data_IF_758529792999
#
_entry.id   IF_758529792999
#
_cell.length_a   1.000
_cell.length_b   1.000
_cell.length_c   1.000
_cell.angle_alpha   90.00
_cell.angle_beta   90.00
_cell.angle_gamma   90.00
#
_symmetry.space_group_name_H-M   'P 1'
#
loop_
_entity.id
_entity.type
_entity.pdbx_description
1 polymer ?
#
# COMPACT_ATOMS: atom_id res chain seq x y z
N UNK A 1 -7.33 -10.42 9.44
CA UNK A 1 -6.89 -9.27 10.26
C UNK A 1 -6.98 -7.87 10.37
N UNK A 2 -7.99 -7.64 11.13
CA UNK A 2 -8.28 -6.36 11.62
C UNK A 2 -7.19 -5.07 12.16
N UNK A 3 -6.58 -4.20 11.50
CA UNK A 3 -5.91 -2.42 11.59
C UNK A 3 -6.91 -1.92 12.22
N UNK A 4 -6.37 -1.58 13.16
CA UNK A 4 -7.41 -0.28 13.67
C UNK A 4 -6.27 1.60 13.69
N UNK A 5 -7.16 2.24 13.43
CA UNK A 5 -6.30 3.89 13.25
C UNK A 5 -6.83 4.95 14.30
N UNK A 6 -6.32 5.15 14.97
CA UNK A 6 -6.97 6.55 15.96
C UNK A 6 -6.72 7.83 15.26
N UNK A 7 -7.18 9.02 14.79
CA UNK A 7 -6.46 10.14 14.27
C UNK A 7 -7.40 11.17 14.92
N UNK A 8 -6.13 12.34 15.54
CA UNK A 8 -6.89 13.37 15.93
C UNK A 8 -6.29 14.62 15.11
N UNK A 9 -6.83 15.48 14.66
CA UNK A 9 -6.63 16.29 14.00
C UNK A 9 -5.84 16.32 12.66
N UNK A 10 -6.46 15.54 11.77
CA UNK A 10 -5.25 15.34 10.84
C UNK A 10 -5.37 16.09 9.91
N UNK A 11 -4.23 15.90 9.71
CA UNK A 11 -3.56 17.15 8.12
C UNK A 11 -2.74 16.67 6.93
N UNK A 12 -3.40 16.78 6.05
CA UNK A 12 -2.51 16.12 4.83
C UNK A 12 -2.85 14.86 4.09
N UNK A 13 -1.68 13.88 3.78
CA UNK A 13 -1.80 12.62 3.79
C UNK A 13 -1.54 11.79 4.92
N UNK A 14 -2.69 10.14 4.80
CA UNK A 14 -2.12 9.46 6.19
C UNK A 14 -1.27 7.98 5.52
N UNK A 15 -0.86 7.97 5.90
CA UNK A 15 0.11 6.34 5.47
C UNK A 15 -0.22 5.02 6.27
N UNK A 16 -1.01 4.03 5.51
CA UNK A 16 -1.11 2.92 6.26
C UNK A 16 -0.52 1.82 5.76
N UNK A 17 0.70 1.28 6.24
CA UNK A 17 0.80 0.33 6.02
C UNK A 17 -0.09 -1.25 6.23
N UNK A 18 -0.18 -1.91 5.25
CA UNK A 18 -0.87 -3.15 4.86
C UNK A 18 0.31 -4.27 4.70
N UNK A 19 0.76 -4.62 6.35
CA UNK A 19 1.77 -5.91 6.23
C UNK A 19 1.17 -7.18 6.85
N UNK A 20 1.20 -8.23 6.91
CA UNK A 20 1.56 -9.13 7.50
C UNK A 20 2.50 -9.91 8.42
N UNK A 21 2.60 -10.69 9.60
CA UNK A 21 3.72 -11.06 10.09
C UNK A 21 4.56 -11.65 9.41
N UNK A 22 6.16 -11.77 9.37
CA UNK A 22 6.53 -10.63 9.41
C UNK A 22 6.64 -9.50 7.82
N UNK A 23 6.74 -8.51 7.85
CA UNK A 23 6.55 -7.68 6.80
C UNK A 23 6.28 -7.45 5.18
N UNK A 24 5.52 -8.80 5.15
CA UNK A 24 4.66 -9.42 3.88
C UNK A 24 3.74 -8.06 3.58
N UNK A 25 3.82 -7.90 2.24
CA UNK A 25 2.29 -7.31 2.20
C UNK A 25 1.26 -8.26 2.28
N UNK A 26 0.30 -7.56 2.68
CA UNK A 26 -0.96 -8.58 2.91
C UNK A 26 -1.89 -8.80 1.40
N UNK A 27 -1.88 -10.13 1.64
CA UNK A 27 -2.34 -10.85 -0.20
C UNK A 27 -3.71 -10.97 0.31
N UNK A 28 -4.55 -10.15 -0.30
CA UNK A 28 -5.87 -10.25 0.09
C UNK A 28 -6.85 -9.95 -1.49
N UNK A 29 -8.22 -10.53 -1.43
CA UNK A 29 -9.41 -10.04 -2.54
C UNK A 29 -9.97 -8.80 -2.24
N UNK A 30 -10.05 -8.37 -1.05
CA UNK A 30 -10.72 -7.97 -0.46
C UNK A 30 -9.83 -6.78 0.57
N UNK A 31 -10.11 -5.53 0.68
CA UNK A 31 -9.65 -4.41 1.59
C UNK A 31 -11.45 -3.57 2.01
N UNK A 32 -11.18 -4.10 3.37
CA UNK A 32 -12.56 -2.86 3.77
C UNK A 32 -11.95 -1.97 4.67
N UNK A 33 -12.79 -0.71 4.40
CA UNK A 33 -11.94 0.54 5.18
C UNK A 33 -13.28 0.94 5.91
N UNK A 34 -13.47 0.85 7.21
CA UNK A 34 -14.39 1.31 8.30
C UNK A 34 -14.09 2.35 8.88
N UNK A 35 -14.90 3.09 9.03
CA UNK A 35 -14.69 4.70 10.06
C UNK A 35 -16.07 4.25 10.94
N UNK A 36 -15.40 4.16 12.50
CA UNK A 36 -16.07 3.88 13.46
C UNK A 36 -16.14 4.75 13.92
N UNK A 37 -15.71 6.12 14.23
CA UNK A 37 -16.16 7.75 14.65
C UNK A 37 -15.73 8.52 14.23
N UNK A 38 -16.37 9.52 14.09
CA UNK A 38 -15.92 11.02 13.80
C UNK A 38 -15.56 12.02 15.26
N UNK A 39 -14.41 13.24 14.47
CA UNK A 39 -14.23 14.06 15.39
C UNK A 39 -15.29 14.81 16.04
N UNK A 40 -15.99 15.29 17.28
CA UNK A 40 -17.01 15.97 17.86
C UNK A 40 -17.95 15.01 17.23
N UNK A 41 -17.94 13.66 17.34
CA UNK A 41 -19.29 12.33 16.96
C UNK A 41 -19.90 13.22 15.73
N UNK A 42 -19.87 13.46 14.60
CA UNK A 42 -19.83 13.79 13.31
C UNK A 42 -20.75 12.91 12.95
N UNK A 43 -22.15 12.82 11.94
CA UNK A 43 -23.04 12.18 11.91
C UNK A 43 -22.30 11.50 10.41
N UNK A 44 -21.14 12.65 9.74
CA UNK A 44 -20.96 11.60 8.07
C UNK A 44 -19.67 11.84 8.09
N UNK A 45 -18.76 11.33 7.67
CA UNK A 45 -17.35 11.40 7.36
C UNK A 45 -16.98 11.70 5.60
N UNK A 46 -16.25 12.78 5.54
CA UNK A 46 -15.75 13.71 4.41
C UNK A 46 -14.57 13.32 3.84
N UNK A 47 -14.34 11.56 3.00
CA UNK A 47 -12.77 11.32 2.68
C UNK A 47 -13.07 11.72 1.23
N UNK A 48 -11.99 12.85 1.35
CA UNK A 48 -11.40 13.19 0.37
C UNK A 48 -11.04 12.98 -0.95
N UNK A 49 -9.85 11.50 -0.57
CA UNK A 49 -9.33 10.72 -1.56
C UNK A 49 -8.97 9.71 -0.42
N UNK A 50 -8.67 8.17 -1.70
CA UNK A 50 -8.35 7.50 -0.95
C UNK A 50 -7.34 6.43 -2.15
N UNK A 51 -6.03 6.18 -1.82
CA UNK A 51 -4.87 5.75 -2.46
C UNK A 51 -4.34 4.31 -1.99
N UNK A 52 -4.59 3.08 -3.15
CA UNK A 52 -3.94 1.77 -2.74
C UNK A 52 -2.84 1.93 -3.45
N UNK A 53 -1.39 0.78 -3.07
CA UNK A 53 -0.53 0.83 -3.11
C UNK A 53 0.21 -0.47 -3.17
N UNK A 54 0.32 -1.20 -4.81
CA UNK A 54 0.90 -2.33 -4.25
C UNK A 54 2.82 -2.35 -4.67
N UNK A 55 3.11 -3.41 -4.16
CA UNK A 55 4.56 -3.71 -4.38
C UNK A 55 4.69 -3.82 -6.23
N UNK A 56 5.65 -2.70 -6.75
CA UNK A 56 6.13 -3.28 -8.04
C UNK A 56 6.92 -4.53 -8.14
N UNK A 57 6.96 -5.63 -8.96
CA UNK A 57 7.59 -6.53 -9.28
C UNK A 57 9.27 -5.89 -9.58
N UNK A 58 10.55 -5.95 -8.65
CA UNK A 58 11.32 -5.24 -8.65
C UNK A 58 12.52 -6.15 -9.88
N UNK A 59 12.28 -7.47 -10.02
CA UNK A 59 12.59 -7.95 -10.74
C UNK A 59 12.30 -8.98 -11.91
N UNK A 60 12.75 -8.90 -13.00
CA UNK A 60 12.10 -9.80 -14.22
C UNK A 60 12.94 -11.17 -14.34
N UNK A 61 13.85 -11.44 -13.66
CA UNK A 61 14.64 -12.48 -13.45
C UNK A 61 14.75 -13.34 -12.19
N UNK A 62 13.43 -14.34 -12.14
CA UNK A 62 13.34 -14.76 -10.77
C UNK A 62 13.50 -14.47 -9.52
N UNK A 63 13.42 -14.80 -8.67
CA UNK A 63 14.32 -14.56 -7.23
C UNK A 63 15.49 -13.46 -7.07
N UNK A 64 16.19 -12.90 -8.37
CA UNK A 64 17.91 -12.30 -8.02
C UNK A 64 16.86 -10.54 -7.91
N UNK A 65 17.62 -9.89 -7.24
CA UNK A 65 17.61 -8.55 -7.33
C UNK A 65 18.09 -8.02 -8.86
N UNK A 66 16.91 -6.65 -8.29
CA UNK A 66 17.21 -5.79 -9.93
C UNK A 66 18.44 -5.42 -10.34
N UNK A 67 18.50 -5.95 -11.69
CA UNK A 67 19.55 -5.43 -12.38
C UNK A 67 19.92 -4.28 -12.95
N UNK A 68 20.60 -3.15 -12.66
CA UNK A 68 20.84 -1.62 -13.03
C UNK A 68 21.89 -1.27 -14.30
N UNK A 69 22.60 -2.45 -14.54
CA UNK A 69 23.85 -2.23 -15.90
C UNK A 69 22.71 -2.45 -16.62
N UNK A 70 23.25 -1.09 -17.65
CA UNK A 70 22.40 -1.10 -18.60
C UNK A 70 22.63 -2.14 -19.64
N UNK A 71 23.84 -2.93 -20.25
CA UNK A 71 24.15 -3.94 -20.42
C UNK A 71 23.27 -4.96 -20.47
N UNK A 72 23.08 -5.49 -19.00
CA UNK A 72 22.18 -6.34 -18.57
C UNK A 72 20.81 -6.27 -19.30
N UNK A 73 20.49 -4.69 -18.61
CA UNK A 73 18.94 -4.50 -19.17
C UNK A 73 18.28 -4.80 -20.53
N UNK A 74 19.44 -3.95 -21.27
CA UNK A 74 19.14 -4.19 -22.89
C UNK A 74 18.41 -5.74 -23.62
N UNK A 75 18.51 -7.10 -22.57
CA UNK A 75 18.68 -8.06 -22.94
C UNK A 75 17.55 -9.00 -22.30
N UNK A 76 16.67 -7.55 -21.10
CA UNK A 76 15.87 -8.41 -20.45
C UNK A 76 14.06 -8.81 -20.62
N UNK A 77 13.41 -7.98 -22.31
CA UNK A 77 12.43 -8.05 -22.83
C UNK A 77 12.58 -8.27 -24.35
N UNK A 78 12.17 -9.45 -25.00
CA UNK A 78 11.89 -9.00 -26.68
C UNK A 78 10.95 -8.43 -26.68
N UNK A 79 10.75 -6.97 -27.26
CA UNK A 79 9.74 -5.91 -27.82
C UNK A 79 9.57 -5.83 -29.12
#
# INVERSE_FOLDING_TARGET
MMLQLELVEPSGWFHVPLTDNPKKPTHTLMLQIAVLANHQNGGDTHMRQIKIYTLVEESSIGKFPRCTAIDFMMYLSIR
#
